data_IF_329888622862
#
_entry.id   IF_329888622862
#
_cell.length_a   1.000
_cell.length_b   1.000
_cell.length_c   1.000
_cell.angle_alpha   90.00
_cell.angle_beta   90.00
_cell.angle_gamma   90.00
#
_symmetry.space_group_name_H-M   'P 1'
#
loop_
_entity.id
_entity.type
_entity.pdbx_description
1 polymer ?
#
# COMPACT_ATOMS: atom_id res chain seq x y z
N UNK A 1 -7.75 -15.57 -31.21
CA UNK A 1 -8.48 -16.00 -30.12
C UNK A 1 -7.61 -14.92 -29.47
N UNK A 2 -8.16 -14.13 -28.25
CA UNK A 2 -7.29 -13.27 -27.63
C UNK A 2 -6.80 -13.94 -26.47
N UNK A 3 -5.48 -13.49 -25.75
CA UNK A 3 -5.13 -14.23 -24.89
C UNK A 3 -5.80 -13.79 -23.77
N UNK A 4 -5.95 -14.76 -22.42
CA UNK A 4 -6.69 -14.51 -20.81
C UNK A 4 -5.50 -13.36 -20.64
N UNK A 5 -6.72 -11.90 -19.95
CA UNK A 5 -6.01 -10.92 -19.40
C UNK A 5 -5.62 -9.91 -20.51
N UNK A 6 -5.47 -9.88 -22.05
CA UNK A 6 -5.49 -8.80 -23.47
C UNK A 6 -6.17 -7.55 -22.47
N UNK A 7 -7.27 -7.73 -22.59
CA UNK A 7 -8.00 -6.27 -21.85
C UNK A 7 -8.93 -6.00 -20.71
N UNK A 8 -7.68 -6.63 -19.87
CA UNK A 8 -7.77 -6.26 -18.75
C UNK A 8 -7.20 -4.50 -18.03
N UNK A 9 -7.85 -4.15 -17.85
CA UNK A 9 -7.30 -2.42 -17.05
C UNK A 9 -7.27 -2.43 -15.67
N UNK A 10 -6.05 -1.81 -15.31
CA UNK A 10 -5.92 -1.18 -14.03
C UNK A 10 -6.88 0.21 -13.93
N UNK A 11 -7.48 0.39 -12.74
CA UNK A 11 -8.03 2.09 -12.28
C UNK A 11 -6.43 2.95 -12.03
N UNK A 12 -5.72 3.67 -13.18
CA UNK A 12 -4.73 4.16 -12.93
C UNK A 12 -4.94 5.59 -11.49
N UNK A 13 -6.20 6.60 -12.28
CA UNK A 13 -5.32 7.10 -10.90
C UNK A 13 -6.37 6.84 -9.26
N UNK A 14 -7.09 5.82 -9.17
CA UNK A 14 -6.99 5.05 -7.87
C UNK A 14 -5.61 4.68 -7.89
N UNK A 15 -5.06 4.09 -8.21
CA UNK A 15 -3.39 3.75 -7.88
C UNK A 15 -2.80 4.74 -7.67
N UNK A 16 -2.70 6.24 -8.19
CA UNK A 16 -1.93 7.23 -7.98
C UNK A 16 -2.43 7.98 -6.66
N UNK A 17 -3.78 7.92 -6.32
CA UNK A 17 -4.20 8.35 -5.34
C UNK A 17 -4.25 7.55 -3.79
N UNK A 18 -3.89 6.09 -4.15
CA UNK A 18 -3.28 5.22 -2.66
C UNK A 18 -1.64 5.71 -3.13
N UNK A 19 -1.15 5.81 -3.94
CA UNK A 19 0.52 6.04 -3.24
C UNK A 19 0.54 7.75 -2.96
N UNK A 20 -0.01 8.51 -3.42
CA UNK A 20 -0.14 9.90 -2.62
C UNK A 20 -0.56 9.70 -1.05
N UNK A 21 -1.79 9.29 -0.54
CA UNK A 21 -2.48 8.66 0.65
C UNK A 21 -0.98 7.76 1.21
N UNK A 22 -1.05 6.88 0.90
CA UNK A 22 0.52 6.18 1.71
C UNK A 22 1.74 7.42 1.77
N UNK A 23 2.29 8.14 0.96
CA UNK A 23 2.91 8.76 0.88
C UNK A 23 2.93 9.81 2.16
N UNK A 24 1.91 10.17 2.41
CA UNK A 24 1.56 11.53 3.82
C UNK A 24 2.01 10.81 5.15
N UNK A 25 2.54 9.16 4.96
CA UNK A 25 3.07 8.67 6.18
C UNK A 25 4.58 8.89 6.18
N UNK A 26 5.02 9.26 6.91
CA UNK A 26 6.65 9.49 7.05
C UNK A 26 7.24 10.25 6.03
N UNK A 27 6.93 11.50 5.92
CA UNK A 27 7.14 12.45 4.94
C UNK A 27 8.39 12.80 5.03
N UNK A 28 9.33 12.76 3.74
CA UNK A 28 11.07 12.97 4.10
C UNK A 28 10.56 14.93 3.88
N UNK A 29 11.76 15.86 4.65
CA UNK A 29 11.93 17.46 4.49
C UNK A 29 12.27 18.02 3.29
N UNK A 30 12.55 17.02 2.59
CA UNK A 30 12.67 17.41 0.89
C UNK A 30 11.57 16.97 0.40
N UNK A 31 10.24 16.59 0.84
CA UNK A 31 8.95 16.15 -0.26
C UNK A 31 9.82 14.26 -0.58
N UNK A 32 10.15 13.90 -0.17
CA UNK A 32 10.21 12.38 0.10
C UNK A 32 9.57 11.61 1.21
N UNK A 33 10.65 9.92 1.11
CA UNK A 33 9.69 9.41 1.87
C UNK A 33 10.88 9.20 2.86
N UNK A 34 10.49 9.27 4.31
CA UNK A 34 11.12 8.84 5.49
C UNK A 34 10.68 7.79 6.59
N UNK A 35 9.80 6.82 6.05
CA UNK A 35 9.42 5.73 6.42
C UNK A 35 10.13 4.93 6.82
N UNK A 36 11.22 4.48 7.94
CA UNK A 36 12.23 3.41 8.00
C UNK A 36 11.37 2.41 8.65
N UNK A 37 11.71 1.19 8.78
CA UNK A 37 11.02 -0.19 9.12
C UNK A 37 11.34 0.14 10.79
N UNK A 38 9.77 -0.64 10.74
CA UNK A 38 9.75 -1.13 12.83
C UNK A 38 9.59 0.24 13.41
N UNK A 39 9.30 1.50 12.89
CA UNK A 39 9.33 2.74 13.83
C UNK A 39 7.55 2.95 13.30
N UNK A 40 7.25 3.52 14.49
CA UNK A 40 5.63 4.21 14.50
C UNK A 40 5.17 4.68 12.91
N UNK A 41 5.56 5.41 12.09
CA UNK A 41 5.20 5.97 11.08
C UNK A 41 5.38 4.10 9.66
N UNK A 42 5.99 3.60 9.84
CA UNK A 42 5.82 1.82 9.15
C UNK A 42 4.53 1.11 9.83
N UNK A 43 4.41 1.22 10.95
CA UNK A 43 3.36 0.68 11.37
C UNK A 43 1.82 1.57 11.34
N UNK A 44 2.06 2.81 11.31
CA UNK A 44 1.25 3.09 10.64
C UNK A 44 0.02 3.27 9.26
N UNK A 45 1.86 2.57 8.08
CA UNK A 45 1.96 3.01 6.97
C UNK A 45 1.38 1.10 6.67
N UNK A 46 1.68 0.58 7.21
CA UNK A 46 1.16 -0.68 7.78
C UNK A 46 -0.29 -1.28 7.91
N UNK A 47 -0.78 -0.38 8.97
CA UNK A 47 -2.14 -0.08 9.29
C UNK A 47 -3.12 0.18 7.94
N UNK A 48 -2.27 1.12 7.27
CA UNK A 48 -3.41 1.54 6.51
C UNK A 48 -3.12 0.84 5.62
N UNK A 49 -2.34 0.17 4.49
CA UNK A 49 -2.69 -0.74 3.46
C UNK A 49 -3.59 -1.69 3.84
N UNK A 50 -3.27 -2.57 5.40
CA UNK A 50 -4.25 -3.63 5.98
C UNK A 50 -5.72 -3.11 5.95
N UNK A 51 -6.16 -2.08 6.30
CA UNK A 51 -7.68 -0.99 6.08
C UNK A 51 -7.78 -1.67 4.36
N UNK A 52 -6.98 -1.06 3.05
CA UNK A 52 -7.35 -1.14 1.99
C UNK A 52 -7.39 -2.64 1.66
N UNK A 53 -6.74 -3.49 2.25
CA UNK A 53 -6.98 -5.15 1.99
C UNK A 53 -8.21 -5.56 2.55
N UNK A 54 -8.96 -5.47 3.60
CA UNK A 54 -9.76 -6.07 4.17
C UNK A 54 -11.03 -5.00 3.78
N UNK A 55 -10.99 -3.99 3.42
CA UNK A 55 -12.12 -2.92 2.61
C UNK A 55 -11.95 -3.44 1.30
N UNK A 56 -11.44 -4.47 0.57
CA UNK A 56 -11.10 -5.29 -0.75
C UNK A 56 -11.61 -6.74 -0.45
N UNK A 57 -12.08 -7.26 0.53
CA UNK A 57 -12.38 -8.48 1.13
C UNK A 57 -11.12 -9.39 1.00
N UNK A 58 -10.19 -9.10 1.54
CA UNK A 58 -8.73 -10.18 1.92
C UNK A 58 -8.36 -10.07 2.98
N UNK A 59 -8.49 -11.47 2.99
CA UNK A 59 -7.25 -11.89 4.71
C UNK A 59 -6.18 -11.19 4.53
N UNK A 60 -5.73 -11.03 5.76
CA UNK A 60 -4.41 -10.17 6.41
C UNK A 60 -4.02 -11.19 6.86
N UNK A 61 -2.79 -11.72 6.52
CA UNK A 61 -1.57 -12.29 7.49
C UNK A 61 -0.38 -11.27 8.27
N UNK A 62 0.37 -12.04 9.41
CA UNK A 62 1.61 -11.63 9.37
C UNK A 62 2.51 -12.52 10.63
N UNK A 63 3.33 -13.00 9.81
CA UNK A 63 4.54 -13.87 10.27
C UNK A 63 5.30 -13.31 11.21
N UNK A 64 6.21 -14.50 12.18
CA UNK A 64 7.12 -14.56 12.85
C UNK A 64 8.01 -12.73 12.65
N UNK A 65 8.49 -12.47 11.33
CA UNK A 65 9.23 -11.78 10.83
C UNK A 65 8.45 -10.37 10.86
N UNK A 66 7.47 -10.52 10.85
CA UNK A 66 6.54 -9.14 10.63
C UNK A 66 6.34 -8.70 8.71
N UNK A 67 6.91 -9.87 7.98
CA UNK A 67 5.67 -9.83 6.89
C UNK A 67 4.67 -9.84 6.43
N UNK A 68 3.57 -9.11 6.17
CA UNK A 68 2.00 -8.80 5.74
C UNK A 68 1.72 -9.49 4.72
#
# INVERSE_FOLDING_TARGET
MTAPAENLKINGDRLWDSLMDMARIGPGIAGGNNRQTLTDADAEGRALFQSWCEAAGLGMGLDQMGNM
#
